data_IF_768202204161
#
_entry.id   IF_768202204161
#
_cell.length_a   1.000
_cell.length_b   1.000
_cell.length_c   1.000
_cell.angle_alpha   90.00
_cell.angle_beta   90.00
_cell.angle_gamma   90.00
#
_symmetry.space_group_name_H-M   'P 1'
#
loop_
_entity.id
_entity.type
_entity.pdbx_description
1 polymer ?
#
# COMPACT_ATOMS: atom_id res chain seq x y z
N UNK A 1 -16.89 -6.37 -21.43
CA UNK A 1 -15.22 -6.14 -20.63
C UNK A 1 -15.09 -6.40 -19.55
N UNK A 2 -13.95 -6.40 -18.95
CA UNK A 2 -13.85 -6.29 -16.95
C UNK A 2 -14.01 -4.97 -17.05
N UNK A 3 -14.93 -4.66 -16.01
CA UNK A 3 -14.60 -3.51 -15.88
C UNK A 3 -14.78 -2.82 -13.97
N UNK A 4 -14.50 -3.97 -13.45
CA UNK A 4 -14.27 -3.94 -11.72
C UNK A 4 -12.88 -3.43 -11.94
N UNK A 5 -12.75 -2.11 -10.62
CA UNK A 5 -11.49 -2.33 -10.43
C UNK A 5 -11.20 -2.70 -8.81
N UNK A 6 -9.94 -3.12 -8.11
CA UNK A 6 -9.42 -3.71 -6.91
C UNK A 6 -8.74 -3.02 -6.36
N UNK A 7 -8.84 -2.20 -4.96
CA UNK A 7 -8.12 -2.07 -4.30
C UNK A 7 -7.56 -2.88 -3.07
N UNK A 8 -6.17 -2.94 -2.81
CA UNK A 8 -5.83 -3.21 -1.38
C UNK A 8 -4.46 -3.06 -0.72
N UNK A 9 -3.86 -2.95 0.34
CA UNK A 9 -2.85 -2.60 1.13
C UNK A 9 -3.16 -3.16 2.11
N UNK A 10 -1.84 -3.00 2.50
CA UNK A 10 -1.17 -3.21 4.38
C UNK A 10 -1.00 -5.13 4.08
N UNK A 11 -0.60 -5.92 3.15
CA UNK A 11 -0.64 -7.71 3.11
C UNK A 11 0.61 -8.03 3.92
N UNK A 12 1.91 -7.23 4.55
CA UNK A 12 2.52 -7.07 5.08
C UNK A 12 3.73 -8.97 5.17
N UNK A 13 3.62 -9.32 3.47
CA UNK A 13 3.96 -10.69 3.44
C UNK A 13 5.42 -10.20 3.42
N UNK A 14 5.70 -11.61 4.55
CA UNK A 14 7.00 -12.19 4.93
C UNK A 14 6.67 -13.51 5.46
N UNK A 15 8.10 -14.12 5.14
CA UNK A 15 8.86 -15.48 5.34
C UNK A 15 8.39 -15.91 6.41
N UNK A 16 7.53 -15.58 7.56
CA UNK A 16 7.39 -15.88 8.72
C UNK A 16 5.93 -15.97 8.98
N UNK A 17 4.95 -15.64 7.78
CA UNK A 17 3.39 -15.37 7.74
C UNK A 17 3.27 -16.38 6.19
N UNK A 18 3.33 -17.32 6.29
CA UNK A 18 3.38 -17.96 5.19
C UNK A 18 1.86 -17.90 4.67
N UNK A 19 0.89 -18.44 5.42
CA UNK A 19 -0.51 -18.28 5.21
C UNK A 19 -0.94 -16.98 4.45
N UNK A 20 -0.82 -15.70 4.49
CA UNK A 20 -0.92 -14.46 4.03
C UNK A 20 -0.17 -14.62 2.76
N UNK A 21 0.79 -15.15 2.51
CA UNK A 21 1.13 -15.23 1.30
C UNK A 21 0.49 -16.36 -0.02
N UNK A 22 0.06 -17.37 1.28
CA UNK A 22 -0.98 -18.02 0.45
C UNK A 22 -1.90 -17.49 0.02
N UNK A 23 -2.64 -16.62 0.68
CA UNK A 23 -4.06 -16.54 0.74
C UNK A 23 -3.60 -14.86 -0.46
N UNK A 24 -2.97 -14.55 -0.78
CA UNK A 24 -2.54 -13.50 -1.83
C UNK A 24 -2.42 -14.03 -2.73
N UNK A 25 -1.64 -15.19 -2.73
CA UNK A 25 -1.84 -15.97 -4.36
C UNK A 25 -2.88 -16.91 -4.73
N UNK A 26 -3.43 -17.31 -3.65
CA UNK A 26 -5.27 -17.68 -4.01
C UNK A 26 -5.96 -16.20 -4.61
N UNK A 27 -5.87 -15.35 -4.51
CA UNK A 27 -6.36 -14.19 -4.60
C UNK A 27 -6.21 -13.69 -6.05
N UNK A 28 -4.59 -14.10 -6.75
CA UNK A 28 -4.15 -13.56 -7.73
C UNK A 28 -4.34 -14.66 -8.67
N UNK A 29 -4.32 -15.85 -8.34
CA UNK A 29 -5.29 -17.20 -9.30
C UNK A 29 -6.78 -17.02 -9.85
N UNK A 30 -7.79 -16.27 -8.71
CA UNK A 30 -8.74 -16.65 -8.89
C UNK A 30 -9.63 -15.10 -8.60
N UNK A 31 -9.73 -14.33 -8.06
CA UNK A 31 -10.39 -12.99 -8.30
C UNK A 31 -9.88 -11.72 -8.38
N UNK A 32 -8.33 -11.80 -8.69
CA UNK A 32 -7.88 -10.69 -9.65
C UNK A 32 -8.48 -10.69 -10.74
N UNK A 33 -7.76 -11.77 -11.85
CA UNK A 33 -7.90 -11.77 -12.85
C UNK A 33 -9.70 -11.24 -14.17
N UNK A 34 -10.26 -11.10 -12.68
CA UNK A 34 -11.32 -10.78 -13.11
C UNK A 34 -11.38 -9.20 -13.22
N UNK A 35 -10.72 -8.49 -12.67
CA UNK A 35 -10.93 -6.98 -12.70
C UNK A 35 -10.03 -6.41 -13.76
N UNK A 36 -10.59 -5.55 -14.20
CA UNK A 36 -9.67 -4.82 -14.76
C UNK A 36 -8.35 -3.96 -14.78
N UNK A 37 -8.48 -3.59 -13.50
CA UNK A 37 -7.27 -3.29 -12.77
C UNK A 37 -7.32 -3.17 -11.04
N UNK A 38 -6.08 -3.78 -10.96
CA UNK A 38 -5.75 -4.32 -9.71
C UNK A 38 -4.65 -2.66 -9.23
N UNK A 39 -5.11 -2.01 -7.56
CA UNK A 39 -3.89 -1.63 -7.46
C UNK A 39 -3.81 -1.62 -5.58
N UNK A 40 -2.46 -1.92 -5.54
CA UNK A 40 -1.93 -1.99 -4.35
C UNK A 40 -1.28 -1.17 -3.47
N UNK A 41 -1.62 -0.21 -2.79
CA UNK A 41 -1.33 0.32 -1.95
C UNK A 41 -1.00 0.95 -1.16
N UNK A 42 0.70 0.08 -0.82
CA UNK A 42 1.74 0.25 -0.14
C UNK A 42 1.27 -1.00 0.75
N UNK A 43 2.78 -1.46 1.49
CA UNK A 43 2.90 -2.36 2.59
C UNK A 43 2.75 -3.73 1.90
N UNK A 44 3.07 -3.77 0.67
CA UNK A 44 3.04 -5.48 0.32
C UNK A 44 3.85 -6.30 0.89
N UNK A 45 4.73 -5.65 1.04
CA UNK A 45 5.88 -6.45 2.16
C UNK A 45 6.04 -6.15 3.46
N UNK A 46 6.49 -7.31 4.88
CA UNK A 46 6.50 -6.28 6.14
C UNK A 46 7.92 -5.60 5.74
N UNK A 47 8.92 -6.14 4.99
CA UNK A 47 10.00 -5.05 4.88
C UNK A 47 10.29 -5.07 3.35
N UNK A 48 10.97 -4.27 2.72
CA UNK A 48 12.03 -4.90 1.23
C UNK A 48 13.43 -3.93 1.14
N UNK A 49 14.20 -4.97 1.36
CA UNK A 49 15.58 -4.48 1.02
C UNK A 49 16.06 -3.90 -0.05
N UNK A 50 15.92 -4.35 -0.98
CA UNK A 50 15.95 -4.36 -2.31
C UNK A 50 15.46 -4.99 -3.62
N UNK A 51 15.77 -4.34 -5.21
CA UNK A 51 14.85 -5.04 -5.48
C UNK A 51 16.05 -6.39 -6.27
N UNK A 52 17.00 -6.81 -5.74
CA UNK A 52 18.20 -7.63 -6.40
C UNK A 52 17.80 -8.67 -4.82
N UNK A 53 16.71 -8.96 -4.11
CA UNK A 53 16.29 -9.70 -3.29
C UNK A 53 15.76 -10.70 -3.57
N UNK A 54 16.18 -11.93 -4.06
CA UNK A 54 15.41 -12.95 -5.03
C UNK A 54 14.53 -14.26 -3.85
N UNK A 55 14.81 -13.60 -2.60
CA UNK A 55 13.92 -14.33 -1.45
C UNK A 55 12.63 -14.80 -1.65
N UNK A 56 12.36 -15.85 -0.91
CA UNK A 56 10.66 -15.65 -0.89
C UNK A 56 10.13 -15.01 0.51
N UNK A 57 8.74 -14.38 0.35
CA UNK A 57 7.99 -14.40 -0.53
C UNK A 57 8.36 -13.65 -1.87
N UNK A 58 9.09 -12.44 -1.78
CA UNK A 58 8.88 -11.54 -2.97
C UNK A 58 9.05 -12.20 -4.61
N UNK A 59 10.26 -13.15 -4.61
CA UNK A 59 10.07 -14.02 -5.76
C UNK A 59 8.68 -15.10 -6.36
N UNK A 60 8.41 -15.04 -4.99
CA UNK A 60 6.84 -15.86 -5.60
C UNK A 60 6.05 -14.75 -6.23
N UNK A 61 5.79 -13.88 -5.35
CA UNK A 61 4.98 -12.55 -5.52
C UNK A 61 5.08 -11.84 -6.99
N UNK A 62 6.51 -11.78 -7.23
CA UNK A 62 6.64 -11.03 -8.37
C UNK A 62 6.61 -11.98 -9.76
N UNK A 63 6.58 -13.40 -9.43
CA UNK A 63 6.35 -14.42 -10.80
C UNK A 63 4.27 -14.63 -10.87
N UNK A 64 3.86 -14.02 -9.45
CA UNK A 64 2.28 -14.29 -9.91
C UNK A 64 1.25 -12.95 -9.68
N UNK A 65 2.13 -11.78 -9.68
CA UNK A 65 1.87 -10.20 -9.93
C UNK A 65 2.16 -10.59 -11.88
N UNK A 66 3.12 -10.58 -12.55
CA UNK A 66 3.05 -11.34 -13.23
C UNK A 66 2.40 -11.86 -14.56
N UNK A 67 2.28 -13.15 -13.78
CA UNK A 67 1.16 -14.00 -14.57
C UNK A 67 -0.61 -12.92 -14.58
N UNK A 68 -0.79 -12.80 -13.55
CA UNK A 68 -1.89 -11.86 -13.20
C UNK A 68 -1.28 -10.99 -14.71
N UNK A 69 -0.67 -10.04 -14.66
CA UNK A 69 -0.60 -9.09 -15.70
C UNK A 69 -0.52 -9.50 -17.36
N UNK A 70 0.34 -10.51 -17.42
CA UNK A 70 0.11 -11.20 -18.78
C UNK A 70 -1.17 -11.81 -19.07
N UNK A 71 -2.37 -11.93 -17.85
CA UNK A 71 -3.62 -12.24 -18.32
C UNK A 71 -4.82 -10.78 -18.71
N UNK A 72 -4.01 -9.81 -18.81
CA UNK A 72 -4.91 -8.61 -19.14
C UNK A 72 -5.43 -7.99 -17.79
N UNK A 73 -4.80 -7.96 -17.03
CA UNK A 73 -5.19 -7.16 -15.51
C UNK A 73 -3.93 -6.11 -15.50
N UNK A 74 -4.38 -5.13 -15.53
CA UNK A 74 -3.03 -3.75 -14.66
C UNK A 74 -3.03 -4.12 -13.79
N UNK A 75 -2.15 -3.72 -13.33
CA UNK A 75 -1.24 -3.37 -11.61
C UNK A 75 -0.56 -2.23 -11.19
N UNK A 76 -0.92 -1.68 -11.14
CA UNK A 76 -0.65 -0.09 -9.97
C UNK A 76 -0.40 -0.30 -8.70
N UNK A 77 1.34 -0.29 -8.25
CA UNK A 77 1.22 0.00 -7.03
C UNK A 77 2.01 1.02 -6.52
N UNK A 78 1.65 1.68 -5.20
CA UNK A 78 2.19 2.46 -4.63
C UNK A 78 3.18 2.18 -3.53
N UNK A 79 4.22 2.78 -2.81
CA UNK A 79 5.12 2.61 -1.82
C UNK A 79 4.87 2.64 -0.60
N UNK A 80 4.19 1.65 0.23
CA UNK A 80 4.11 1.90 1.68
C UNK A 80 5.52 2.60 2.88
N UNK A 81 4.92 2.27 3.55
CA UNK A 81 6.26 2.52 5.13
C UNK A 81 7.21 1.58 5.31
N UNK A 82 6.59 0.59 4.65
CA UNK A 82 7.30 -1.00 5.15
C UNK A 82 8.46 -1.48 3.73
N UNK A 83 7.93 -1.03 2.59
CA UNK A 83 8.66 -1.75 1.16
C UNK A 83 9.20 -0.08 0.22
N UNK A 84 9.28 0.71 1.34
CA UNK A 84 9.94 1.96 0.23
C UNK A 84 10.89 1.75 -0.18
N UNK A 85 11.88 1.02 -0.40
CA UNK A 85 12.91 0.32 -1.19
C UNK A 85 12.83 -0.37 -2.20
N UNK A 86 11.42 -0.73 -2.74
CA UNK A 86 11.06 -1.60 -3.91
C UNK A 86 10.94 -0.69 -5.35
N UNK A 87 11.72 -0.70 -5.53
CA UNK A 87 12.31 0.04 -6.96
C UNK A 87 11.56 -0.44 -8.21
N UNK A 88 11.83 0.09 -9.62
CA UNK A 88 11.67 0.09 -11.28
C UNK A 88 11.62 -1.77 -11.54
N UNK A 89 12.79 -2.01 -10.76
CA UNK A 89 13.43 -3.29 -11.47
C UNK A 89 11.97 -4.49 -10.56
N UNK A 90 11.91 -4.50 -9.71
CA UNK A 90 10.51 -5.36 -9.36
C UNK A 90 9.23 -5.38 -10.49
N UNK A 91 8.99 -3.90 -10.69
CA UNK A 91 7.86 -3.41 -10.97
C UNK A 91 7.96 -4.20 -12.41
N UNK A 92 8.60 -3.67 -13.08
CA UNK A 92 8.92 -4.38 -14.52
C UNK A 92 9.27 -5.63 -15.02
N UNK A 93 9.55 -6.53 -13.90
CA UNK A 93 9.56 -8.38 -13.72
C UNK A 93 8.02 -8.36 -13.15
N UNK A 94 7.40 -7.81 -12.19
CA UNK A 94 6.27 -8.34 -12.12
C UNK A 94 4.85 -7.82 -12.87
N UNK A 95 5.39 -6.76 -13.97
CA UNK A 95 4.25 -6.38 -14.78
C UNK A 95 3.30 -4.86 -13.94
N UNK A 96 4.19 -4.39 -12.95
CA UNK A 96 3.06 -3.43 -12.18
C UNK A 96 3.81 -2.29 -12.60
N UNK A 97 2.91 -1.02 -12.51
CA UNK A 97 3.36 0.51 -12.98
C UNK A 97 3.30 0.85 -11.72
N UNK A 98 4.62 1.57 -11.40
CA UNK A 98 5.12 2.38 -9.73
C UNK A 98 4.42 3.65 -10.11
N UNK A 99 3.03 3.74 -8.85
CA UNK A 99 2.53 5.01 -8.66
C UNK A 99 3.61 5.73 -7.82
N UNK A 100 3.44 7.49 -7.52
CA UNK A 100 3.85 8.09 -6.32
C UNK A 100 3.23 8.16 -5.51
N UNK A 101 3.93 8.89 -4.63
CA UNK A 101 2.83 8.84 -3.06
C UNK A 101 1.41 9.09 -3.44
N UNK A 102 1.35 10.40 -4.01
CA UNK A 102 -0.07 11.11 -4.21
C UNK A 102 -0.42 10.76 -5.84
N UNK A 103 -1.26 9.68 -5.88
CA UNK A 103 -1.57 9.16 -7.41
C UNK A 103 -3.10 10.26 -7.27
N UNK A 104 -3.35 11.13 -9.01
CA UNK A 104 -4.87 10.97 -8.82
C UNK A 104 -5.33 9.84 -9.98
N UNK A 105 -6.10 9.21 -9.80
CA UNK A 105 -7.32 8.45 -10.96
C UNK A 105 -8.39 9.16 -11.40
N UNK A 106 -9.14 8.74 -12.37
CA UNK A 106 -10.40 8.59 -12.26
C UNK A 106 -11.19 7.75 -12.58
N UNK A 107 -12.18 7.52 -11.26
CA UNK A 107 -13.25 6.43 -11.49
C UNK A 107 -14.22 7.01 -11.76
N UNK A 108 -14.81 6.61 -12.93
CA UNK A 108 -16.24 6.27 -13.47
C UNK A 108 -16.53 8.02 -13.44
N UNK A 109 -15.74 8.91 -13.75
CA UNK A 109 -16.19 10.18 -13.91
C UNK A 109 -15.68 11.11 -12.42
N UNK A 110 -15.11 10.25 -11.30
CA UNK A 110 -15.16 10.63 -10.24
C UNK A 110 -13.28 10.81 -10.28
N UNK A 111 -12.88 12.10 -9.87
CA UNK A 111 -11.52 12.09 -9.55
C UNK A 111 -10.80 11.29 -7.79
N UNK A 112 -10.35 10.57 -8.03
CA UNK A 112 -10.00 10.08 -6.68
C UNK A 112 -8.73 10.02 -5.96
N UNK A 113 -8.13 10.62 -5.39
CA UNK A 113 -6.91 10.38 -4.69
C UNK A 113 -6.64 8.89 -3.89
N UNK A 114 -5.27 8.48 -4.75
CA UNK A 114 -4.51 7.21 -4.13
C UNK A 114 -3.66 7.51 -3.46
N UNK A 115 -3.17 7.11 -1.96
CA UNK A 115 -2.28 6.92 -1.05
C UNK A 115 -1.99 6.02 -0.42
N UNK A 116 -0.28 5.84 0.40
CA UNK A 116 -0.85 4.85 1.69
C UNK A 116 -0.78 5.29 2.92
N UNK A 117 -0.97 6.71 2.93
CA UNK A 117 -1.82 7.19 3.91
C UNK A 117 -1.23 7.67 5.12
N UNK A 118 -0.04 7.11 5.06
CA UNK A 118 1.50 7.61 6.24
C UNK A 118 1.21 8.94 6.18
N UNK A 119 1.31 9.57 5.23
CA UNK A 119 1.50 11.37 4.63
C UNK A 119 0.72 11.80 5.80
N UNK A 120 -0.51 11.17 6.03
CA UNK A 120 -1.75 11.80 6.24
C UNK A 120 -1.64 11.83 7.86
N UNK A 121 -0.62 11.12 8.68
CA UNK A 121 0.12 10.39 10.13
C UNK A 121 0.69 12.14 10.57
N UNK A 122 0.55 13.44 10.13
CA UNK A 122 1.04 14.69 10.81
C UNK A 122 1.46 14.68 12.23
N UNK A 123 0.95 14.08 12.51
CA UNK A 123 1.22 14.23 14.37
C UNK A 123 2.08 13.24 14.64
N UNK A 124 2.68 12.32 14.06
CA UNK A 124 3.82 11.20 14.75
C UNK A 124 5.31 12.13 13.27
N UNK A 125 5.66 13.32 14.62
CA UNK A 125 6.66 13.76 13.49
C UNK A 125 8.06 12.80 13.89
N UNK A 126 7.90 12.06 14.29
CA UNK A 126 9.42 11.07 14.73
C UNK A 126 8.93 10.66 13.40
N UNK A 127 7.95 9.85 13.36
CA UNK A 127 8.30 9.03 11.92
C UNK A 127 8.03 9.98 10.50
N UNK A 128 7.70 11.36 10.43
CA UNK A 128 7.52 11.97 9.40
C UNK A 128 9.09 12.26 9.33
N UNK A 129 9.85 12.73 10.36
CA UNK A 129 11.15 12.83 10.23
C UNK A 129 11.85 11.63 9.68
N UNK A 130 11.90 10.45 10.33
CA UNK A 130 11.94 9.58 9.76
C UNK A 130 11.97 9.33 7.75
N UNK A 131 11.00 9.41 7.75
CA UNK A 131 10.37 9.21 6.51
C UNK A 131 11.03 10.08 4.78
N UNK A 132 11.02 11.59 5.48
CA UNK A 132 11.80 12.35 5.07
C UNK A 132 13.14 11.90 4.61
N UNK A 133 13.68 11.65 5.71
CA UNK A 133 15.67 11.12 5.41
C UNK A 133 15.29 10.06 4.88
N UNK A 134 14.59 8.63 5.34
CA UNK A 134 14.92 7.38 4.33
C UNK A 134 14.53 7.06 3.14
N UNK A 135 13.35 8.34 2.43
CA UNK A 135 13.34 8.74 1.24
C UNK A 135 13.93 9.51 -0.05
N UNK A 136 15.33 10.08 0.88
CA UNK A 136 16.67 10.63 -0.08
C UNK A 136 16.70 9.56 -0.92
N UNK A 137 17.70 10.12 -2.34
CA UNK A 137 18.23 9.18 -2.44
C UNK A 137 20.13 9.10 -1.97
N UNK A 138 20.35 9.59 -1.51
CA UNK A 138 21.48 9.79 -0.23
C UNK A 138 21.36 8.22 0.88
N UNK A 139 20.08 8.88 1.34
CA UNK A 139 20.35 7.13 2.47
C UNK A 139 20.07 6.01 1.87
N UNK A 140 18.91 5.97 0.62
CA UNK A 140 18.60 4.84 -0.67
C UNK A 140 19.82 4.04 -0.62
N UNK A 141 20.85 4.63 -1.04
CA UNK A 141 22.00 4.46 -1.75
C UNK A 141 22.60 3.75 -1.28
N UNK A 142 22.93 4.53 -0.17
CA UNK A 142 23.68 4.31 1.19
C UNK A 142 23.26 2.58 1.96
N UNK A 143 21.86 2.67 1.70
CA UNK A 143 21.18 1.36 2.36
C UNK A 143 21.35 0.42 1.32
N UNK A 144 21.03 0.39 0.09
CA UNK A 144 21.18 -0.52 -1.04
C UNK A 144 22.57 -1.19 -1.24
N UNK A 145 23.25 -0.17 -1.37
CA UNK A 145 24.89 -0.53 -1.64
C UNK A 145 25.70 -1.61 -0.40
N UNK A 146 25.19 -1.68 0.68
CA UNK A 146 25.57 -2.88 1.42
C UNK A 146 25.25 -4.15 1.43
N UNK A 147 26.04 -4.94 1.90
CA UNK A 147 25.77 -6.49 1.06
C UNK A 147 24.05 -7.10 1.28
N UNK A 148 23.42 -7.72 0.89
CA UNK A 148 22.49 -8.33 1.00
C UNK A 148 22.11 -8.80 2.78
N UNK A 149 22.62 -9.83 3.09
CA UNK A 149 22.69 -10.19 4.80
C UNK A 149 22.86 -9.18 5.58
N UNK A 150 23.61 -8.05 5.25
CA UNK A 150 23.38 -6.74 6.21
C UNK A 150 22.14 -5.92 6.29
N UNK A 151 21.52 -5.76 5.54
CA UNK A 151 20.51 -4.93 4.98
C UNK A 151 19.24 -6.00 5.64
N UNK A 152 19.25 -7.25 5.39
CA UNK A 152 18.37 -8.39 6.09
C UNK A 152 18.20 -8.38 7.24
N UNK A 153 19.84 -8.14 8.26
CA UNK A 153 19.56 -7.87 9.59
C UNK A 153 19.25 -6.86 10.27
N UNK A 154 19.65 -5.43 9.46
CA UNK A 154 19.17 -3.95 10.27
C UNK A 154 17.10 -4.12 9.28
N UNK A 155 17.10 -4.43 8.85
CA UNK A 155 15.37 -4.83 8.27
C UNK A 155 14.54 -5.54 9.73
N UNK A 156 14.87 -6.80 10.14
CA UNK A 156 14.65 -7.26 11.31
C UNK A 156 14.88 -6.88 12.64
N UNK A 157 16.10 -6.08 12.68
CA UNK A 157 16.18 -5.26 13.78
C UNK A 157 15.54 -3.84 13.76
N UNK A 158 14.90 -3.17 13.00
CA UNK A 158 14.30 -2.19 12.29
C UNK A 158 12.68 -2.68 13.08
N UNK A 159 12.13 -3.65 12.62
CA UNK A 159 10.91 -4.42 12.41
C UNK A 159 10.66 -4.47 14.64
N UNK A 160 11.95 -5.38 14.71
CA UNK A 160 11.93 -5.17 16.40
C UNK A 160 11.64 -4.05 16.84
N UNK A 161 12.26 -3.34 16.81
CA UNK A 161 12.34 -1.60 17.61
C UNK A 161 11.04 -1.02 17.38
N UNK A 162 10.67 -1.00 16.05
CA UNK A 162 9.15 -0.69 16.10
C UNK A 162 7.89 -0.79 16.45
N UNK A 163 8.23 -2.40 16.65
CA UNK A 163 7.11 -2.89 17.24
C UNK A 163 7.06 -2.36 19.06
N UNK A 164 8.16 -2.37 19.30
CA UNK A 164 8.01 -2.13 20.62
C UNK A 164 8.11 -0.08 20.57
N UNK A 165 8.38 0.15 20.12
CA UNK A 165 7.82 1.98 20.00
C UNK A 165 6.50 2.17 19.75
N UNK A 166 5.82 1.41 18.67
CA UNK A 166 4.21 1.52 18.69
C UNK A 166 3.23 1.13 20.00
N UNK A 167 3.74 0.30 20.82
CA UNK A 167 3.38 -0.23 22.18
C UNK A 167 3.13 1.29 23.06
N UNK A 168 4.09 2.41 22.66
CA UNK A 168 4.34 3.57 23.69
C UNK A 168 3.41 4.34 23.33
N UNK A 169 3.23 4.43 21.71
CA UNK A 169 2.05 5.62 21.57
C UNK A 169 0.86 5.55 21.44
N UNK A 170 -0.10 6.51 21.98
CA UNK A 170 -1.58 6.54 21.40
C UNK A 170 -1.63 6.49 20.25
N UNK A 171 -2.90 5.83 20.60
CA UNK A 171 -4.09 5.39 19.13
C UNK A 171 -3.98 6.55 18.40
N UNK A 172 -4.29 7.33 19.06
CA UNK A 172 -4.88 8.76 18.55
C UNK A 172 -3.79 9.60 17.64
N UNK A 173 -2.30 9.36 18.14
CA UNK A 173 -1.04 9.73 17.51
C UNK A 173 -0.60 9.13 15.95
N UNK A 174 -1.36 8.04 16.40
CA UNK A 174 -1.12 7.00 14.78
C UNK A 174 -2.37 7.06 14.07
N UNK A 175 -3.22 7.43 14.01
CA UNK A 175 -4.10 8.01 12.97
C UNK A 175 -4.13 9.27 12.17
N UNK A 176 -4.85 9.00 11.14
CA UNK A 176 -4.51 10.61 9.92
C UNK A 176 -4.71 11.75 10.75
N UNK A 177 -4.68 12.93 10.89
CA UNK A 177 -5.11 14.33 11.05
C UNK A 177 -5.50 14.70 10.15
N UNK A 178 -7.10 15.36 10.47
CA UNK A 178 -8.22 15.16 9.70
C UNK A 178 -8.47 16.62 8.99
N UNK A 179 -7.12 17.86 9.60
CA UNK A 179 -6.82 18.89 9.06
C UNK A 179 -6.32 18.78 7.73
N UNK A 180 -5.47 17.99 7.66
CA UNK A 180 -4.21 17.45 6.93
C UNK A 180 -4.93 16.44 5.55
N UNK A 181 -6.29 15.42 5.85
CA UNK A 181 -6.92 14.75 4.93
C UNK A 181 -7.67 15.84 3.79
N UNK A 182 -8.47 17.02 4.68
CA UNK A 182 -8.86 17.64 4.25
C UNK A 182 -8.24 18.98 3.32
N UNK A 183 -7.16 19.37 3.60
CA UNK A 183 -6.08 19.85 2.94
C UNK A 183 -5.42 19.32 1.98
N UNK A 184 -5.20 17.84 2.12
CA UNK A 184 -4.58 17.42 0.78
C UNK A 184 -5.75 17.02 -0.41
N UNK A 185 -6.80 16.33 0.17
CA UNK A 185 -7.94 16.23 -1.32
C UNK A 185 -8.51 17.49 -1.48
N UNK A 186 -8.50 18.86 -0.86
CA UNK A 186 -8.44 20.12 -1.50
C UNK A 186 -7.42 20.57 -2.71
N UNK A 187 -6.01 20.14 -2.41
CA UNK A 187 -5.03 20.51 -3.17
C UNK A 187 -5.21 19.76 -4.36
N UNK A 188 -5.79 18.62 -3.96
CA UNK A 188 -5.25 17.51 -5.26
C UNK A 188 -7.09 17.37 -5.96
N UNK A 189 -8.02 18.43 -5.68
CA UNK A 189 -9.04 18.84 -6.01
C UNK A 189 -10.32 17.34 -6.24
N UNK A 190 -9.86 16.20 -5.20
CA UNK A 190 -10.29 15.20 -5.20
C UNK A 190 -11.76 15.00 -3.68
N UNK A 191 -12.65 14.54 -4.08
CA UNK A 191 -13.96 13.97 -3.30
C UNK A 191 -14.12 12.56 -2.27
N UNK A 192 -12.83 11.99 -3.15
CA UNK A 192 -12.94 10.86 -2.85
C UNK A 192 -11.49 10.28 -2.73
N UNK A 193 -11.44 9.78 -1.51
CA UNK A 193 -9.72 9.44 -0.96
C UNK A 193 -9.58 7.81 -0.77
N UNK A 194 -8.84 7.08 -1.37
CA UNK A 194 -8.32 6.07 -0.99
C UNK A 194 -7.25 5.72 -0.01
N UNK A 195 -7.04 5.29 1.12
CA UNK A 195 -5.87 4.51 1.79
C UNK A 195 -5.68 3.62 2.21
N UNK A 196 -4.44 2.86 3.02
CA UNK A 196 -4.00 2.29 3.86
C UNK A 196 -4.02 2.49 5.22
N UNK A 197 -2.52 1.97 5.98
CA UNK A 197 -1.65 2.58 6.42
C UNK A 197 -2.24 2.29 7.98
N UNK A 198 -3.21 2.64 8.54
CA UNK A 198 -3.54 3.17 9.60
C UNK A 198 -4.22 1.70 10.34
N UNK A 199 -4.90 0.77 9.32
CA UNK A 199 -5.08 -0.53 10.02
C UNK A 199 -6.75 -0.48 10.21
N UNK A 200 -7.33 0.41 10.30
CA UNK A 200 -8.73 0.53 10.21
C UNK A 200 -9.90 0.48 9.65
N UNK A 201 -10.05 -0.04 8.67
CA UNK A 201 -11.34 -0.53 7.79
C UNK A 201 -12.19 0.45 8.07
N UNK A 202 -12.23 1.77 7.15
CA UNK A 202 -13.98 2.21 7.44
C UNK A 202 -13.99 3.53 5.95
N UNK A 203 -15.46 3.77 5.80
CA UNK A 203 -15.56 4.74 5.11
C UNK A 203 -16.40 6.29 5.86
N UNK A 204 -15.04 6.80 5.99
CA UNK A 204 -15.32 7.97 6.69
C UNK A 204 -16.26 9.46 5.79
N UNK A 205 -17.56 9.91 6.08
CA UNK A 205 -17.84 10.79 5.50
C UNK A 205 -18.02 12.26 5.81
N UNK A 206 -17.38 13.12 5.59
CA UNK A 206 -17.43 14.66 6.35
C UNK A 206 -17.30 15.67 4.29
N UNK A 207 -17.06 16.79 4.82
CA UNK A 207 -17.44 17.91 3.67
C UNK A 207 -16.40 18.84 3.73
N UNK A 208 -16.18 18.43 2.26
CA UNK A 208 -14.83 19.97 1.98
C UNK A 208 -15.58 20.91 1.19
N UNK A 209 -15.75 22.45 1.41
CA UNK A 209 -16.04 23.32 1.10
C UNK A 209 -17.69 23.25 0.47
N UNK A 210 -18.48 22.89 1.78
CA UNK A 210 -19.91 22.34 0.98
C UNK A 210 -20.47 21.05 0.58
N UNK A 211 -19.19 20.42 -0.13
CA UNK A 211 -19.75 19.19 -1.00
C UNK A 211 -19.26 17.84 -0.23
N UNK A 212 -20.15 16.82 -0.44
CA UNK A 212 -19.52 15.31 0.48
C UNK A 212 -18.34 15.11 0.12
N UNK A 213 -17.51 15.06 1.29
CA UNK A 213 -16.44 13.75 0.42
C UNK A 213 -16.47 12.29 1.16
N UNK A 214 -15.34 11.55 1.16
CA UNK A 214 -15.23 10.29 1.30
C UNK A 214 -13.99 9.85 1.35
N UNK A 215 -13.46 9.40 2.22
CA UNK A 215 -11.93 8.75 3.08
C UNK A 215 -12.24 6.83 3.08
N UNK A 216 -11.93 6.35 2.31
CA UNK A 216 -12.33 4.67 1.83
C UNK A 216 -10.70 4.50 2.64
N UNK A 217 -10.41 3.83 3.74
CA UNK A 217 -9.72 3.09 4.87
C UNK A 217 -9.33 1.54 4.34
N UNK A 218 -8.78 0.74 3.36
CA UNK A 218 -8.02 -0.36 3.35
C UNK A 218 -7.85 -1.05 4.30
N UNK A 219 -8.50 -2.44 4.64
CA UNK A 219 -7.63 -3.59 5.75
C UNK A 219 -6.73 -4.10 5.69
N UNK A 220 -6.16 -4.38 6.91
CA UNK A 220 -4.55 -5.10 6.92
C UNK A 220 -5.50 -6.76 6.64
N UNK A 221 -4.50 -7.47 5.95
CA UNK A 221 -4.52 -8.65 6.04
C UNK A 221 -3.97 -9.48 7.07
N UNK A 222 -4.10 -11.07 7.30
CA UNK A 222 -3.70 -11.41 8.19
C UNK A 222 -4.04 -12.93 7.68
N UNK A 223 -3.32 -14.11 8.40
CA UNK A 223 -3.71 -15.41 8.07
C UNK A 223 -5.24 -15.86 7.98
N UNK A 224 -6.06 -15.24 8.95
CA UNK A 224 -7.29 -15.54 8.15
C UNK A 224 -8.37 -14.44 7.70
N UNK A 225 -8.12 -13.52 7.59
CA UNK A 225 -9.11 -12.20 6.74
C UNK A 225 -7.85 -11.70 5.70
N UNK A 226 -8.69 -11.28 4.51
CA UNK A 226 -8.00 -10.24 3.56
C UNK A 226 -9.38 -9.70 3.31
N UNK A 227 -8.98 -8.00 2.20
CA UNK A 227 -10.49 -7.56 1.99
C UNK A 227 -9.82 -6.86 0.74
N UNK A 228 -10.67 -6.38 -0.03
CA UNK A 228 -10.63 -5.82 -1.54
C UNK A 228 -11.55 -4.75 -1.49
N UNK A 229 -11.48 -3.52 -1.58
CA UNK A 229 -12.17 -2.80 -2.24
C UNK A 229 -12.75 -2.86 -3.90
N UNK A 230 -13.61 -2.83 -4.04
CA UNK A 230 -14.00 -3.07 -5.19
C UNK A 230 -14.93 -2.66 -5.79
N UNK A 231 -14.60 -1.29 -6.65
CA UNK A 231 -15.31 -0.40 -7.29
C UNK A 231 -15.96 -0.73 -8.73
N UNK A 232 -17.05 -0.32 -8.89
CA UNK A 232 -17.92 -0.69 -9.98
C UNK A 232 -18.89 0.33 -10.78
N UNK A 233 -18.73 0.85 -11.97
CA UNK A 233 -19.05 1.97 -12.04
C UNK A 233 -19.97 3.08 -11.24
N UNK A 234 -20.72 3.31 -10.70
CA UNK A 234 -21.17 4.47 -9.67
C UNK A 234 -21.28 3.85 -8.37
N UNK A 235 -20.73 2.55 -8.10
CA UNK A 235 -20.92 1.74 -7.24
C UNK A 235 -19.72 1.03 -5.88
N UNK A 236 -19.26 1.03 -4.98
CA UNK A 236 -18.16 0.23 -4.75
C UNK A 236 -18.51 -1.28 -3.27
N UNK A 237 -18.22 -2.04 -3.06
CA UNK A 237 -18.34 -2.50 -2.53
C UNK A 237 -17.14 -3.43 -1.70
N UNK A 238 -17.08 -3.81 -0.44
CA UNK A 238 -16.12 -4.53 0.18
C UNK A 238 -16.31 -5.75 0.26
N UNK A 239 -15.33 -6.58 -0.10
CA UNK A 239 -14.85 -8.50 -0.77
C UNK A 239 -14.16 -8.98 0.40
N UNK A 240 -14.83 -10.28 1.20
CA UNK A 240 -13.99 -10.73 1.65
C UNK A 240 -13.29 -11.42 0.81
N UNK A 241 -11.40 -12.13 1.16
CA UNK A 241 -11.12 -12.83 0.14
C UNK A 241 -10.27 -13.96 1.28
#
# INVERSE_FOLDING_TARGET
MKEEILFISDLHLALDKPDITKRFVRFLDTRAPRAKALYILGDLFDAWVGDDDFTPPGSTVRKKLRQLADSGTDIFLQLGNRDFLLGQAFCEAAGCTLLPDYAVIELFGNPTLLMHGDLLCTDDLPYQEFRIKSRTAEWRDNVLGKPLIVRLLAARWYRLSSFWHKQKKSQDIMDVNQDTVINTMTEYRCYNLIHGHTHRPNVHTFTINDRPARRFVLSDWSAAKGEALVWRQNSYSIEAI
#
